data_IF_076492107290
#
_entry.id   IF_076492107290
#
_cell.length_a   1.000
_cell.length_b   1.000
_cell.length_c   1.000
_cell.angle_alpha   90.00
_cell.angle_beta   90.00
_cell.angle_gamma   90.00
#
_symmetry.space_group_name_H-M   'P 1'
#
loop_
_entity.id
_entity.type
_entity.pdbx_description
1 polymer ?
#
# COMPACT_ATOMS: atom_id res chain seq x y z
N UNK A 1 -8.79 5.39 5.23
CA UNK A 1 -9.06 5.49 3.19
C UNK A 1 -8.73 7.10 3.00
N UNK A 2 -7.51 7.27 2.69
CA UNK A 2 -7.05 8.68 2.34
C UNK A 2 -5.71 9.18 2.86
N UNK A 3 -5.26 8.54 3.43
CA UNK A 3 -3.37 8.78 3.05
C UNK A 3 -2.80 8.38 1.94
N UNK A 4 -3.15 6.71 0.99
CA UNK A 4 -3.16 7.35 -0.31
C UNK A 4 -3.08 7.94 -1.13
N UNK A 5 -4.44 8.54 -1.08
CA UNK A 5 -4.91 9.31 -2.14
C UNK A 5 -4.07 11.09 -2.03
N UNK A 6 -4.17 11.05 -0.77
CA UNK A 6 -3.40 12.24 0.33
C UNK A 6 -1.90 12.39 -0.78
N UNK A 7 -1.41 10.96 -0.33
CA UNK A 7 0.04 11.14 -0.73
C UNK A 7 0.59 11.21 -2.23
N UNK A 8 -0.53 10.32 -3.01
CA UNK A 8 -0.30 10.37 -4.48
C UNK A 8 -0.54 12.23 -4.73
N UNK A 9 -1.26 12.82 -4.53
CA UNK A 9 -2.15 14.00 -4.91
C UNK A 9 -0.27 15.02 -4.34
N UNK A 10 0.46 14.29 -3.31
CA UNK A 10 1.83 15.12 -3.55
C UNK A 10 2.94 14.48 -4.32
N UNK A 11 2.81 13.73 -5.15
CA UNK A 11 4.00 13.43 -6.03
C UNK A 11 3.96 12.03 -5.28
N UNK A 12 4.16 11.42 -4.09
CA UNK A 12 5.40 10.57 -3.10
C UNK A 12 4.84 9.15 -3.95
N UNK A 13 6.07 8.27 -4.15
CA UNK A 13 5.08 6.47 -3.95
C UNK A 13 4.66 6.24 -2.64
N UNK A 14 3.85 5.40 -2.88
CA UNK A 14 3.17 5.18 -1.72
C UNK A 14 3.21 3.54 -1.83
N UNK A 15 3.47 3.11 -0.68
CA UNK A 15 3.78 1.60 -0.21
C UNK A 15 2.80 1.32 0.91
N UNK A 16 1.70 0.37 0.69
CA UNK A 16 0.63 0.39 1.79
C UNK A 16 0.66 -1.38 2.54
N UNK A 17 0.80 -1.54 3.67
CA UNK A 17 0.59 -2.86 4.28
C UNK A 17 -1.29 -3.32 4.64
N UNK A 18 -1.32 -4.02 3.88
CA UNK A 18 -3.03 -4.91 4.29
C UNK A 18 -2.94 -5.60 4.50
N UNK A 19 -4.83 -6.69 5.26
CA UNK A 19 -5.04 -8.16 5.17
C UNK A 19 -5.01 -8.73 3.81
N UNK A 20 -4.69 -9.73 3.59
CA UNK A 20 -4.95 -10.18 2.10
C UNK A 20 -6.36 -10.05 1.37
N UNK A 21 -7.44 -10.00 2.38
CA UNK A 21 -8.78 -9.16 1.69
C UNK A 21 -8.81 -8.30 1.17
N UNK A 22 -7.64 -6.89 1.66
CA UNK A 22 -8.12 -5.50 1.25
C UNK A 22 -6.96 -4.94 0.47
N UNK A 23 -6.10 -6.22 -0.26
CA UNK A 23 -5.12 -6.04 -1.43
C UNK A 23 -5.49 -5.38 -2.72
N UNK A 24 -6.83 -6.15 -3.24
CA UNK A 24 -7.57 -4.64 -4.38
C UNK A 24 -8.06 -3.89 -3.96
N UNK A 25 -8.41 -3.56 -2.88
CA UNK A 25 -9.28 -2.56 -2.61
C UNK A 25 -7.82 -1.49 -2.57
N UNK A 26 -6.89 -1.73 -1.71
CA UNK A 26 -5.93 -0.61 -1.56
C UNK A 26 -5.20 -0.46 -2.74
N UNK A 27 -4.96 -1.38 -3.40
CA UNK A 27 -3.99 -0.89 -4.68
C UNK A 27 -5.25 -0.20 -5.48
N UNK A 28 -6.52 -0.34 -5.71
CA UNK A 28 -7.69 0.89 -6.11
C UNK A 28 -7.61 2.05 -5.90
N UNK A 29 -6.64 2.24 -4.65
CA UNK A 29 -6.83 3.49 -4.14
C UNK A 29 -5.63 4.48 -4.35
N UNK A 30 -4.89 3.83 -5.43
CA UNK A 30 -3.35 4.25 -6.01
C UNK A 30 -2.11 3.73 -5.17
N UNK A 31 -2.08 3.11 -4.79
CA UNK A 31 -0.89 2.57 -4.14
C UNK A 31 -0.08 2.46 -4.90
N UNK A 32 1.17 2.24 -5.19
CA UNK A 32 2.06 1.77 -6.14
C UNK A 32 2.67 0.20 -5.67
N UNK A 33 3.03 0.23 -4.44
CA UNK A 33 2.89 -1.45 -3.91
C UNK A 33 2.05 -1.60 -2.60
N UNK A 34 1.80 -2.84 -2.81
CA UNK A 34 0.79 -3.40 -1.34
C UNK A 34 0.88 -4.50 -1.01
N UNK A 35 1.64 -4.93 0.69
CA UNK A 35 2.28 -5.62 0.91
C UNK A 35 1.15 -6.28 1.81
N UNK A 36 0.68 -7.42 1.54
CA UNK A 36 0.20 -8.65 2.48
C UNK A 36 0.96 -9.02 3.61
N UNK A 37 1.08 -8.00 4.87
CA UNK A 37 1.58 -8.69 6.00
C UNK A 37 1.22 -10.00 6.13
N UNK A 38 0.17 -10.71 6.02
CA UNK A 38 0.56 -12.23 6.20
C UNK A 38 1.81 -13.20 5.70
N UNK A 39 1.94 -12.60 4.52
CA UNK A 39 2.73 -13.74 3.56
C UNK A 39 4.30 -12.71 3.52
N UNK A 40 4.23 -11.53 3.94
CA UNK A 40 5.88 -10.99 3.53
C UNK A 40 5.70 -9.57 5.01
N UNK A 41 6.88 -9.64 4.89
CA UNK A 41 7.40 -8.23 6.11
C UNK A 41 6.99 -7.11 5.42
N UNK A 42 6.94 -6.17 5.76
CA UNK A 42 7.17 -4.77 5.32
C UNK A 42 8.47 -4.69 4.84
N UNK A 43 9.39 -4.62 6.07
CA UNK A 43 10.71 -4.09 5.72
C UNK A 43 11.42 -5.04 4.89
N UNK A 44 11.07 -6.21 4.46
CA UNK A 44 11.92 -7.36 3.52
C UNK A 44 11.23 -6.48 2.15
N UNK A 45 10.01 -5.52 1.23
CA UNK A 45 9.18 -5.22 0.92
C UNK A 45 9.61 -3.79 0.45
N UNK A 46 9.99 -2.73 1.92
CA UNK A 46 10.35 -1.08 1.08
C UNK A 46 11.91 -1.09 1.59
N UNK A 47 12.34 -1.98 2.00
CA UNK A 47 14.12 -1.46 1.78
C UNK A 47 14.69 -1.49 0.54
#
# INVERSE_FOLDING_TARGET
>A
MYAVQLAKLRGAEVVGTCSPDNVSFVSSLGADCVVDYTKERFEDAAG
#
